data_IF_234009703082
#
_entry.id   IF_234009703082
#
_cell.length_a   1.000
_cell.length_b   1.000
_cell.length_c   1.000
_cell.angle_alpha   90.00
_cell.angle_beta   90.00
_cell.angle_gamma   90.00
#
_symmetry.space_group_name_H-M   'P 1'
#
loop_
_entity.id
_entity.type
_entity.pdbx_description
1 polymer ?
#
# COMPACT_ATOMS: atom_id res chain seq x y z
N UNK A 1 -62.66 42.07 -6.60
CA UNK A 1 -61.72 41.87 -8.14
C UNK A 1 -60.85 40.71 -7.77
N UNK A 2 -60.71 39.91 -8.51
CA UNK A 2 -60.27 38.71 -8.86
C UNK A 2 -58.77 38.38 -9.37
N UNK A 3 -57.33 37.94 -8.58
CA UNK A 3 -56.63 37.99 -9.17
C UNK A 3 -55.82 36.66 -8.99
N UNK A 4 -56.03 35.06 -9.30
CA UNK A 4 -55.51 34.46 -9.23
C UNK A 4 -53.62 34.72 -10.01
N UNK A 5 -53.22 33.89 -9.03
CA UNK A 5 -51.80 33.77 -9.32
C UNK A 5 -51.43 32.81 -8.88
N UNK A 6 -50.82 31.80 -8.88
CA UNK A 6 -49.86 30.69 -9.74
C UNK A 6 -49.06 30.58 -8.47
N UNK A 7 -49.56 28.89 -7.64
CA UNK A 7 -48.80 28.03 -7.74
C UNK A 7 -47.46 27.87 -8.76
N UNK A 8 -45.95 27.71 -8.11
CA UNK A 8 -45.31 26.59 -8.52
C UNK A 8 -44.59 26.30 -7.31
N UNK A 9 -44.86 25.04 -7.06
CA UNK A 9 -44.34 23.33 -6.17
C UNK A 9 -43.11 23.89 -7.31
N UNK A 10 -41.68 23.82 -5.98
CA UNK A 10 -40.64 22.99 -6.80
C UNK A 10 -40.08 22.21 -5.56
N UNK A 11 -40.78 20.51 -5.98
CA UNK A 11 -40.28 19.63 -4.87
C UNK A 11 -39.08 18.95 -5.84
N UNK A 12 -38.01 19.86 -5.21
CA UNK A 12 -36.83 19.24 -5.20
C UNK A 12 -35.78 17.89 -5.24
N UNK A 13 -37.23 17.07 -5.73
CA UNK A 13 -36.30 15.35 -5.57
C UNK A 13 -35.19 14.85 -5.62
N UNK A 14 -34.28 15.21 -4.84
CA UNK A 14 -32.61 14.95 -4.61
C UNK A 14 -32.79 13.62 -5.00
N UNK A 15 -32.68 13.03 -5.80
CA UNK A 15 -32.27 11.36 -6.05
C UNK A 15 -30.64 11.23 -5.78
N UNK A 16 -30.64 10.85 -4.57
CA UNK A 16 -29.34 10.44 -3.91
C UNK A 16 -28.81 9.18 -4.42
N UNK A 17 -28.17 8.97 -5.14
CA UNK A 17 -27.72 7.59 -5.91
C UNK A 17 -26.88 7.12 -4.63
N UNK A 18 -27.56 5.93 -4.35
CA UNK A 18 -26.87 5.41 -3.03
C UNK A 18 -25.79 4.45 -4.11
N UNK A 19 -24.82 5.27 -4.07
CA UNK A 19 -23.43 4.53 -4.52
C UNK A 19 -23.39 3.47 -3.37
N UNK A 20 -22.98 2.09 -3.47
CA UNK A 20 -22.82 0.86 -3.31
C UNK A 20 -21.19 1.28 -3.08
N UNK A 21 -20.48 1.76 -1.96
CA UNK A 21 -19.37 1.47 -1.47
C UNK A 21 -19.59 0.06 -1.44
N UNK A 22 -18.54 -0.43 -1.99
CA UNK A 22 -18.13 -1.66 -1.92
C UNK A 22 -17.43 -1.55 -0.78
N UNK A 23 -17.18 -1.75 0.64
CA UNK A 23 -15.91 -1.50 1.57
C UNK A 23 -16.10 -2.71 1.49
N UNK A 24 -14.40 -3.13 0.78
CA UNK A 24 -13.38 -4.08 0.92
C UNK A 24 -13.19 -4.17 2.48
N UNK A 25 -14.15 -4.96 2.98
CA UNK A 25 -13.65 -5.38 4.32
C UNK A 25 -12.15 -5.93 4.83
N UNK A 26 -11.36 -5.63 4.57
CA UNK A 26 -10.31 -5.74 4.77
C UNK A 26 -10.10 -6.67 5.82
N UNK A 27 -10.39 -8.45 6.44
CA UNK A 27 -11.01 -9.14 7.15
C UNK A 27 -9.43 -9.21 7.80
N UNK A 28 -8.90 -8.74 8.57
CA UNK A 28 -7.95 -8.54 9.35
C UNK A 28 -8.20 -10.20 10.34
N UNK A 29 -7.67 -10.82 10.22
CA UNK A 29 -7.76 -12.49 11.23
C UNK A 29 -7.09 -12.42 12.29
N UNK A 30 -7.06 -11.20 12.24
CA UNK A 30 -5.05 -10.60 13.63
C UNK A 30 -4.05 -11.37 13.53
N UNK A 31 -4.01 -12.23 12.22
CA UNK A 31 -2.58 -12.85 12.10
C UNK A 31 -1.52 -11.71 11.15
N UNK A 32 -0.98 -11.78 11.68
CA UNK A 32 0.31 -10.85 11.29
C UNK A 32 0.88 -11.13 9.75
N UNK A 33 0.31 -10.73 8.60
CA UNK A 33 0.93 -10.86 7.25
C UNK A 33 2.50 -11.40 7.82
N UNK A 34 3.38 -12.25 6.78
CA UNK A 34 4.72 -12.75 6.83
C UNK A 34 5.14 -12.62 5.52
N UNK A 35 5.55 -11.07 5.29
CA UNK A 35 6.55 -10.79 3.58
C UNK A 35 7.55 -11.39 3.96
N UNK A 36 7.45 -12.25 2.71
CA UNK A 36 9.03 -12.66 1.96
C UNK A 36 9.34 -12.67 0.67
N UNK A 37 10.31 -12.41 0.41
CA UNK A 37 10.84 -12.07 -0.94
C UNK A 37 11.90 -13.56 -1.43
N UNK A 38 12.49 -13.29 -2.80
CA UNK A 38 13.28 -14.03 -3.23
C UNK A 38 14.10 -12.70 -3.79
N UNK A 39 15.59 -12.61 -3.75
CA UNK A 39 16.69 -11.94 -4.32
C UNK A 39 17.55 -12.29 -5.89
N UNK A 40 17.30 -11.15 -6.10
CA UNK A 40 18.59 -11.67 -7.49
C UNK A 40 19.54 -11.73 -7.42
N UNK A 41 20.57 -12.36 -8.29
CA UNK A 41 22.14 -12.25 -8.01
C UNK A 41 22.76 -11.29 -7.55
N UNK A 42 22.41 -9.71 -8.13
CA UNK A 42 22.64 -8.51 -7.15
C UNK A 42 22.29 -8.38 -6.49
N UNK A 43 21.42 -8.77 -5.28
CA UNK A 43 20.44 -8.21 -3.92
C UNK A 43 19.24 -7.70 -4.22
N UNK A 44 18.85 -7.50 -5.35
CA UNK A 44 17.61 -6.66 -5.55
C UNK A 44 16.45 -7.92 -5.22
N UNK A 45 15.80 -6.71 -4.68
CA UNK A 45 14.22 -8.29 -4.42
C UNK A 45 13.67 -8.13 -5.96
N UNK A 46 13.10 -9.19 -6.22
CA UNK A 46 12.61 -10.04 -7.17
C UNK A 46 11.09 -10.02 -7.27
N UNK A 47 10.22 -9.07 -7.76
CA UNK A 47 8.97 -8.48 -7.16
C UNK A 47 8.22 -9.34 -7.57
N UNK A 48 8.37 -10.36 -8.59
CA UNK A 48 7.02 -11.09 -9.34
C UNK A 48 7.20 -12.43 -8.20
N UNK A 49 8.52 -12.41 -7.37
CA UNK A 49 8.40 -13.33 -6.66
C UNK A 49 8.37 -12.97 -4.84
N UNK A 50 7.84 -11.91 -4.49
CA UNK A 50 7.33 -11.21 -3.08
C UNK A 50 5.85 -11.96 -2.95
N UNK A 51 6.06 -12.20 -1.84
CA UNK A 51 5.22 -12.95 -0.85
C UNK A 51 4.78 -14.42 -1.33
N UNK A 52 5.81 -14.96 -2.05
CA UNK A 52 5.61 -16.48 -2.99
C UNK A 52 4.90 -17.21 -1.45
N UNK A 53 4.91 -16.91 -0.39
CA UNK A 53 4.25 -18.18 0.73
C UNK A 53 3.22 -18.29 0.33
N UNK A 54 2.45 -17.19 -0.10
CA UNK A 54 1.14 -17.13 -0.14
C UNK A 54 0.36 -17.06 -1.93
N UNK A 55 1.31 -17.91 -2.24
CA UNK A 55 0.97 -18.25 -3.85
C UNK A 55 -0.20 -18.96 -4.40
N UNK A 56 -0.47 -19.59 -3.06
CA UNK A 56 -2.15 -20.95 -3.18
C UNK A 56 -3.06 -20.52 -2.66
N UNK A 57 -2.82 -18.74 -1.96
CA UNK A 57 -3.97 -17.92 -1.58
C UNK A 57 -4.24 -16.72 -2.28
N UNK A 58 -4.82 -16.48 -3.03
CA UNK A 58 -5.13 -15.11 -4.09
C UNK A 58 -5.40 -13.88 -2.76
N UNK A 59 -6.06 -14.19 -2.12
CA UNK A 59 -6.91 -12.89 -1.29
C UNK A 59 -5.20 -12.70 0.05
N UNK A 60 -4.52 -13.65 0.52
CA UNK A 60 -3.25 -13.42 1.34
C UNK A 60 -2.64 -13.00 0.33
N UNK A 61 -2.14 -13.61 -0.76
CA UNK A 61 -1.17 -13.04 -1.88
C UNK A 61 -1.40 -11.57 -2.01
N UNK A 62 -2.72 -10.98 -2.41
CA UNK A 62 -2.95 -9.44 -3.06
C UNK A 62 -2.65 -8.72 -1.16
N UNK A 63 -3.08 -8.81 0.32
CA UNK A 63 -3.18 -8.39 0.74
C UNK A 63 -1.78 -8.66 1.46
N UNK A 64 -0.80 -9.61 1.19
CA UNK A 64 0.97 -9.30 1.47
C UNK A 64 1.53 -8.50 0.61
N UNK A 65 1.48 -8.55 -0.94
CA UNK A 65 1.66 -7.72 -1.78
C UNK A 65 1.54 -5.96 -0.88
N UNK A 66 0.36 -5.56 -1.08
CA UNK A 66 0.17 -4.20 -0.55
C UNK A 66 0.94 -3.94 0.80
N UNK A 67 0.62 -4.98 1.79
CA UNK A 67 1.21 -4.72 3.21
C UNK A 67 3.04 -4.43 2.63
N UNK A 68 3.48 -5.41 1.88
CA UNK A 68 5.12 -5.58 1.50
C UNK A 68 5.46 -3.71 0.65
N UNK A 69 4.52 -3.40 -0.53
CA UNK A 69 5.12 -1.92 -0.40
C UNK A 69 5.00 -0.82 0.66
N UNK A 70 4.54 -1.06 1.88
CA UNK A 70 4.40 -0.10 2.91
C UNK A 70 5.75 -0.43 3.63
N UNK A 71 6.20 -1.60 4.05
CA UNK A 71 6.99 -2.16 4.47
C UNK A 71 8.61 -1.86 3.84
N UNK A 72 8.34 -1.95 2.02
CA UNK A 72 10.05 -1.85 1.62
C UNK A 72 9.87 0.00 2.06
N UNK A 73 8.44 1.07 2.05
CA UNK A 73 9.16 2.16 1.70
C UNK A 73 9.44 2.02 3.80
N UNK A 74 9.04 1.55 4.58
CA UNK A 74 9.18 1.62 6.21
C UNK A 74 11.22 1.24 6.23
N UNK A 75 11.28 0.16 5.29
CA UNK A 75 12.95 0.07 5.44
C UNK A 75 13.64 0.48 4.91
N UNK A 76 13.71 1.25 4.08
CA UNK A 76 13.97 2.24 3.00
C UNK A 76 14.16 3.94 4.29
N UNK A 77 13.31 4.14 4.49
CA UNK A 77 13.27 4.96 5.70
C UNK A 77 14.38 4.74 6.42
N UNK A 78 13.81 3.66 7.36
CA UNK A 78 14.81 2.93 8.54
C UNK A 78 16.04 3.34 8.06
N UNK A 79 16.68 2.72 6.56
CA UNK A 79 18.15 2.62 6.31
C UNK A 79 18.91 3.88 6.39
N UNK A 80 18.02 4.85 5.87
CA UNK A 80 18.71 6.56 5.65
C UNK A 80 18.47 7.05 6.48
N UNK A 81 17.65 6.54 8.01
CA UNK A 81 17.91 7.40 9.33
C UNK A 81 19.08 6.22 10.26
N UNK A 82 19.00 4.73 9.98
CA UNK A 82 20.35 4.51 10.39
C UNK A 82 21.04 4.60 9.91
N UNK A 83 22.05 5.10 8.56
CA UNK A 83 23.06 5.72 8.17
C UNK A 83 23.47 6.83 8.42
N UNK A 84 22.68 7.98 8.81
CA UNK A 84 22.56 9.38 9.22
C UNK A 84 23.25 9.45 10.28
N UNK A 85 22.46 8.43 11.39
CA UNK A 85 22.92 8.63 12.94
C UNK A 85 24.29 7.55 13.22
N UNK A 86 24.52 6.65 12.09
CA UNK A 86 25.77 5.78 12.58
C UNK A 86 27.14 6.67 11.92
N UNK A 87 28.54 6.49 12.64
CA UNK A 87 29.47 6.57 12.74
C UNK A 87 30.01 6.71 11.19
N UNK A 88 30.58 7.86 10.55
CA UNK A 88 31.17 7.87 9.39
C UNK A 88 31.68 6.20 8.54
N UNK A 89 32.55 5.63 9.75
CA UNK A 89 33.33 4.93 9.49
C UNK A 89 32.68 3.66 9.13
N UNK A 90 31.63 3.65 9.46
CA UNK A 90 30.56 2.19 9.61
C UNK A 90 29.36 2.47 8.79
N UNK A 91 29.18 3.23 8.34
CA UNK A 91 27.93 3.45 6.88
C UNK A 91 27.65 2.97 6.28
N UNK A 92 29.02 2.39 5.31
CA UNK A 92 29.14 1.64 4.49
C UNK A 92 28.64 0.11 4.70
N UNK A 93 27.99 -0.02 6.07
CA UNK A 93 27.34 -1.55 6.26
C UNK A 93 26.24 -1.78 5.93
N UNK A 94 25.23 -0.37 5.57
CA UNK A 94 24.22 -0.43 5.65
C UNK A 94 23.64 0.22 4.19
N UNK A 95 24.68 0.31 3.29
CA UNK A 95 24.83 0.69 1.89
C UNK A 95 23.74 -0.22 1.41
N UNK A 96 24.31 -1.44 0.94
CA UNK A 96 23.68 -2.21 0.22
C UNK A 96 21.94 -2.53 0.91
N UNK A 97 22.01 -2.67 1.96
CA UNK A 97 20.46 -2.78 2.62
C UNK A 97 19.54 -1.34 2.36
N UNK A 98 19.90 -0.42 2.44
CA UNK A 98 19.56 0.92 2.02
C UNK A 98 19.28 0.86 0.20
N UNK A 99 20.12 0.05 -0.58
CA UNK A 99 20.12 0.17 -1.93
C UNK A 99 18.74 -0.47 -2.54
N UNK A 100 18.95 -1.83 -2.16
CA UNK A 100 17.50 -3.04 -2.13
C UNK A 100 16.47 -2.12 -1.45
N UNK A 101 16.06 -1.47 -0.72
CA UNK A 101 14.80 -1.29 -0.14
C UNK A 101 14.59 -0.27 -0.45
N UNK A 102 15.18 1.21 -0.96
CA UNK A 102 14.46 2.30 -1.39
C UNK A 102 14.71 1.95 -2.96
N UNK A 103 15.34 1.00 -4.04
CA UNK A 103 14.95 0.74 -4.93
C UNK A 103 13.17 0.12 -4.82
N UNK A 104 13.49 -0.38 -4.03
CA UNK A 104 11.91 -1.46 -3.69
C UNK A 104 10.96 -0.63 -3.64
N UNK A 105 10.89 0.47 -2.43
CA UNK A 105 9.87 1.25 -2.12
C UNK A 105 9.78 2.83 -3.80
N UNK A 106 11.18 2.48 -4.48
CA UNK A 106 10.36 3.57 -5.36
C UNK A 106 10.02 2.75 -6.42
N UNK A 107 10.15 1.22 -7.14
CA UNK A 107 9.82 0.95 -8.33
C UNK A 107 8.89 -0.49 -7.94
N UNK A 108 8.55 -0.87 -6.72
CA UNK A 108 7.49 -1.66 -6.41
C UNK A 108 6.32 -1.68 -6.36
N UNK A 109 5.47 -1.84 -7.25
CA UNK A 109 3.57 -1.44 -7.77
C UNK A 109 2.82 -2.94 -7.79
N UNK A 110 2.61 -3.58 -6.53
CA UNK A 110 1.97 -4.53 -6.57
C UNK A 110 1.08 -4.63 -7.54
#
# INVERSE_FOLDING_TARGET
MLRICCLLLMAGLLLGIATSGFSEEYFRDGSKIDIQWYETDEGNILFEKVCFNYENNERKLEQCRREAEDYFKEECAFFKKKIKNTHQKYRHIYFPDRAKFCKAAESYEP
#
